data_IF_374682178641
#
_entry.id   IF_374682178641
#
_cell.length_a   1.000
_cell.length_b   1.000
_cell.length_c   1.000
_cell.angle_alpha   90.00
_cell.angle_beta   90.00
_cell.angle_gamma   90.00
#
_symmetry.space_group_name_H-M   'P 1'
#
loop_
_entity.id
_entity.type
_entity.pdbx_description
1 polymer ?
#
# COMPACT_ATOMS: atom_id res chain seq x y z
N UNK A 1 -89.97 17.53 4.10
CA UNK A 1 -88.44 17.84 4.23
C UNK A 1 -87.44 17.17 4.90
N UNK A 2 -87.16 16.11 4.72
CA UNK A 2 -86.39 15.79 5.98
C UNK A 2 -84.86 15.79 5.41
N UNK A 3 -83.56 16.46 5.89
CA UNK A 3 -82.58 16.65 5.86
C UNK A 3 -82.16 15.47 6.50
N UNK A 4 -81.28 14.47 5.37
CA UNK A 4 -80.06 14.05 6.03
C UNK A 4 -78.51 13.99 5.94
N UNK A 5 -78.04 14.26 7.19
CA UNK A 5 -76.48 14.36 7.29
C UNK A 5 -76.24 13.10 7.20
N UNK A 6 -75.12 13.38 5.98
CA UNK A 6 -73.74 12.23 6.00
C UNK A 6 -72.71 13.18 6.86
N UNK A 7 -72.21 11.72 8.14
CA UNK A 7 -71.25 11.97 8.89
C UNK A 7 -69.78 11.24 8.27
N UNK A 8 -69.03 11.75 7.51
CA UNK A 8 -67.59 11.48 6.85
C UNK A 8 -67.14 10.79 8.36
N UNK A 9 -66.34 9.86 8.56
CA UNK A 9 -65.65 8.98 9.32
C UNK A 9 -64.16 8.92 8.46
N UNK A 10 -63.43 9.81 9.06
CA UNK A 10 -61.92 10.05 8.53
C UNK A 10 -61.27 9.05 9.36
N UNK A 11 -61.12 7.72 8.63
CA UNK A 11 -60.12 7.07 9.33
C UNK A 11 -58.63 7.22 8.91
N UNK A 12 -58.18 7.41 10.03
CA UNK A 12 -56.66 7.92 10.26
C UNK A 12 -55.92 6.56 10.37
N UNK A 13 -55.27 6.45 9.06
CA UNK A 13 -54.21 5.36 9.00
C UNK A 13 -53.27 5.88 9.23
N UNK A 14 -53.22 5.42 10.73
CA UNK A 14 -51.49 5.14 11.27
C UNK A 14 -50.23 4.87 10.65
N UNK A 15 -49.59 5.66 9.80
CA UNK A 15 -48.37 5.37 8.87
C UNK A 15 -47.38 4.83 9.90
N UNK A 16 -47.33 3.67 10.38
CA UNK A 16 -46.20 2.67 11.13
C UNK A 16 -45.07 3.42 10.32
N UNK A 17 -43.70 4.75 10.93
CA UNK A 17 -42.86 4.52 10.53
C UNK A 17 -41.92 3.38 10.45
N UNK A 18 -42.10 2.62 9.21
CA UNK A 18 -41.01 1.92 9.33
C UNK A 18 -39.54 2.56 9.18
N UNK A 19 -38.87 2.40 10.54
CA UNK A 19 -37.53 3.49 10.87
C UNK A 19 -37.01 2.20 9.85
N UNK A 20 -36.69 2.06 8.96
CA UNK A 20 -35.37 0.96 8.04
C UNK A 20 -34.41 1.05 8.72
N UNK A 21 -33.53 0.04 9.14
CA UNK A 21 -32.82 -0.38 10.32
C UNK A 21 -31.01 0.11 9.91
N UNK A 22 -31.08 1.82 9.96
CA UNK A 22 -30.02 2.61 9.28
C UNK A 22 -28.75 1.92 9.20
N UNK A 23 -28.61 0.38 9.55
CA UNK A 23 -27.44 -0.47 9.34
C UNK A 23 -27.72 -1.59 9.51
N UNK A 24 -27.81 -2.10 7.61
CA UNK A 24 -28.08 -3.67 7.41
C UNK A 24 -26.99 -4.50 7.64
N UNK A 25 -27.34 -5.70 8.00
CA UNK A 25 -26.06 -6.71 8.29
C UNK A 25 -25.21 -6.81 6.96
N UNK A 26 -23.63 -6.90 7.78
CA UNK A 26 -22.68 -6.63 7.39
C UNK A 26 -22.43 -8.40 6.58
N UNK A 27 -22.48 -9.13 5.21
CA UNK A 27 -22.03 -9.76 5.14
C UNK A 27 -20.17 -9.28 4.32
N UNK A 28 -19.22 -9.93 5.50
CA UNK A 28 -18.19 -10.49 4.85
C UNK A 28 -17.17 -11.42 3.55
N UNK A 29 -17.02 -11.34 2.40
CA UNK A 29 -16.80 -11.71 1.29
C UNK A 29 -15.51 -12.60 1.57
N UNK A 30 -15.51 -13.49 2.35
CA UNK A 30 -14.24 -14.22 2.92
C UNK A 30 -14.16 -15.77 1.85
N UNK A 31 -13.30 -15.78 1.01
CA UNK A 31 -12.96 -16.76 0.38
C UNK A 31 -13.10 -18.36 0.89
N UNK A 32 -13.98 -19.04 0.83
CA UNK A 32 -13.43 -20.47 1.19
C UNK A 32 -12.55 -21.50 0.06
N UNK A 33 -12.62 -20.87 -0.98
CA UNK A 33 -11.36 -21.18 -1.87
C UNK A 33 -10.27 -20.65 -2.38
N UNK A 34 -9.28 -20.80 -2.18
CA UNK A 34 -7.77 -20.02 -2.92
C UNK A 34 -7.35 -20.68 -4.29
N UNK A 35 -7.25 -19.50 -5.27
CA UNK A 35 -7.12 -19.44 -6.56
C UNK A 35 -5.87 -20.80 -6.49
N UNK A 36 -4.66 -20.44 -5.69
CA UNK A 36 -3.64 -20.65 -6.08
C UNK A 36 -3.81 -22.04 -4.72
N UNK A 37 -4.01 -23.01 -5.33
CA UNK A 37 -4.03 -24.36 -4.60
C UNK A 37 -2.92 -25.19 -4.61
N UNK A 38 -1.81 -24.82 -4.85
CA UNK A 38 -0.18 -25.44 -4.36
C UNK A 38 -0.46 -25.25 -3.14
N UNK A 39 -0.11 -26.15 -2.02
CA UNK A 39 0.30 -25.92 -0.70
C UNK A 39 -1.08 -25.30 0.23
N UNK A 40 -2.21 -25.99 -0.23
CA UNK A 40 -2.98 -26.07 0.81
C UNK A 40 -3.40 -26.17 1.99
N UNK A 41 -2.62 -27.49 1.95
CA UNK A 41 -2.22 -28.02 3.25
C UNK A 41 -1.55 -27.19 4.22
N UNK A 42 -0.90 -26.01 3.99
CA UNK A 42 -0.34 -24.71 4.72
C UNK A 42 -1.41 -24.13 5.52
N UNK A 43 -1.58 -24.23 6.83
CA UNK A 43 -2.54 -23.48 7.68
C UNK A 43 -2.17 -21.73 7.27
N UNK A 44 -3.25 -20.91 7.20
CA UNK A 44 -3.43 -19.45 6.82
C UNK A 44 -3.15 -18.98 8.14
N UNK A 45 -2.05 -18.18 9.04
CA UNK A 45 -1.96 -17.27 10.13
C UNK A 45 -2.84 -16.76 10.13
N UNK A 46 -3.68 -16.42 11.36
CA UNK A 46 -4.74 -15.43 11.89
C UNK A 46 -3.90 -14.40 11.74
N UNK A 47 -4.29 -12.84 11.84
CA UNK A 47 -3.90 -11.45 11.83
C UNK A 47 -3.87 -11.70 13.67
N UNK A 48 -2.93 -11.27 14.73
CA UNK A 48 -3.05 -11.34 15.84
C UNK A 48 -3.24 -9.66 15.78
N UNK A 49 -3.87 -8.96 17.03
CA UNK A 49 -3.61 -7.67 17.51
C UNK A 49 -3.22 -7.64 18.83
N UNK A 50 -2.11 -7.60 19.21
CA UNK A 50 -0.94 -7.57 20.33
C UNK A 50 -1.65 -6.31 21.37
N UNK A 51 -2.08 -5.21 20.23
CA UNK A 51 -2.01 -3.89 21.27
C UNK A 51 -4.09 -3.91 21.93
N UNK A 52 -4.63 -5.18 21.41
CA UNK A 52 -6.04 -4.94 21.62
C UNK A 52 -6.84 -4.52 21.11
N UNK A 53 -6.75 -3.15 21.17
CA UNK A 53 -7.91 -2.54 20.24
C UNK A 53 -6.80 -1.89 18.85
N UNK A 54 -5.26 -1.63 18.82
CA UNK A 54 -4.46 -1.39 17.99
C UNK A 54 -4.77 -1.39 16.52
N UNK A 55 -6.09 -2.22 16.30
CA UNK A 55 -6.26 -2.27 14.82
C UNK A 55 -7.52 -1.67 14.69
N UNK A 56 -8.66 -1.17 16.02
CA UNK A 56 -10.00 -0.89 15.79
C UNK A 56 -10.40 0.07 15.04
N UNK A 57 -9.14 1.13 14.94
CA UNK A 57 -9.70 2.45 14.01
C UNK A 57 -9.97 2.16 12.59
N UNK A 58 -8.74 1.12 12.07
CA UNK A 58 -9.06 0.65 10.61
C UNK A 58 -9.99 -0.33 10.25
N UNK A 59 -10.42 -1.39 11.49
CA UNK A 59 -11.52 -2.62 10.98
C UNK A 59 -12.65 -1.43 11.19
N UNK A 60 -13.14 -0.73 11.64
CA UNK A 60 -13.65 0.26 12.14
C UNK A 60 -14.00 1.07 10.27
N UNK A 61 -13.23 1.34 9.81
CA UNK A 61 -13.37 1.68 8.88
C UNK A 61 -13.36 1.22 7.57
N UNK A 62 -12.85 -0.35 7.79
CA UNK A 62 -12.85 -0.95 6.22
C UNK A 62 -13.93 -1.82 6.89
N UNK A 63 -14.63 -1.65 7.71
CA UNK A 63 -16.42 -2.36 7.71
C UNK A 63 -17.26 -1.37 6.78
N UNK A 64 -17.11 0.08 7.23
CA UNK A 64 -17.74 1.56 6.42
C UNK A 64 -17.30 1.52 5.29
N UNK A 65 -16.48 1.36 4.49
CA UNK A 65 -16.20 0.92 3.03
C UNK A 65 -16.94 -0.61 2.62
N UNK A 66 -16.36 -1.20 3.68
CA UNK A 66 -17.34 -2.96 3.11
C UNK A 66 -19.11 -2.51 2.94
N UNK A 67 -19.54 -1.27 3.72
CA UNK A 67 -20.80 -0.85 3.99
C UNK A 67 -21.60 -0.33 2.94
N UNK A 68 -20.23 -0.05 1.61
CA UNK A 68 -20.21 1.03 0.32
C UNK A 68 -20.38 2.59 0.92
N UNK A 69 -20.15 2.83 2.14
CA UNK A 69 -19.84 4.33 2.65
C UNK A 69 -19.07 5.32 1.72
N UNK A 70 -19.80 6.39 1.39
CA UNK A 70 -18.16 7.18 1.14
C UNK A 70 -17.33 7.34 1.81
N UNK A 71 -16.13 6.88 1.75
CA UNK A 71 -15.26 6.71 2.69
C UNK A 71 -14.10 5.88 1.53
N UNK A 72 -12.72 6.70 2.19
CA UNK A 72 -11.37 6.44 1.37
C UNK A 72 -10.41 6.02 2.44
N UNK A 73 -10.30 4.25 2.40
CA UNK A 73 -9.61 3.73 2.80
C UNK A 73 -8.32 3.46 2.42
N UNK A 74 -6.78 3.94 3.17
CA UNK A 74 -5.75 3.97 2.40
C UNK A 74 -5.00 3.37 3.41
N UNK A 75 -3.85 2.00 2.73
CA UNK A 75 -2.83 1.67 3.28
C UNK A 75 -1.85 1.55 2.74
N UNK A 76 -0.69 1.56 3.46
CA UNK A 76 0.51 2.09 3.57
C UNK A 76 1.27 0.60 3.71
N UNK A 77 2.66 0.13 2.27
CA UNK A 77 3.25 -1.15 2.65
C UNK A 77 4.93 -0.36 2.52
N UNK A 78 5.53 -0.75 3.56
CA UNK A 78 6.95 -0.91 3.25
C UNK A 78 7.61 -2.11 3.47
N UNK A 79 8.45 -2.46 1.94
CA UNK A 79 8.79 -3.50 1.84
C UNK A 79 10.40 -3.68 1.62
N UNK A 80 10.84 -4.81 0.98
CA UNK A 80 12.37 -5.11 0.41
C UNK A 80 12.31 -5.28 -1.08
N UNK A 81 13.61 -6.21 -1.55
CA UNK A 81 13.35 -6.24 -2.82
C UNK A 81 12.03 -7.30 -3.50
N UNK A 82 11.46 -7.98 -2.79
CA UNK A 82 10.87 -9.25 -2.85
C UNK A 82 9.25 -7.94 -2.88
N UNK A 83 9.09 -6.78 -2.64
CA UNK A 83 8.32 -5.91 -2.86
C UNK A 83 8.60 -4.85 -4.17
N UNK A 84 9.46 -4.94 -4.70
CA UNK A 84 9.57 -4.07 -5.89
C UNK A 84 9.39 -4.15 -6.92
N UNK A 85 8.39 -4.88 -7.39
CA UNK A 85 7.56 -4.60 -8.60
C UNK A 85 6.54 -5.01 -8.58
N UNK A 86 5.79 -4.40 -7.13
CA UNK A 86 4.28 -3.84 -6.76
C UNK A 86 3.23 -5.80 -7.19
N UNK A 87 4.01 -6.88 -7.31
CA UNK A 87 3.14 -8.10 -7.47
C UNK A 87 2.39 -8.39 -6.27
N UNK A 88 3.13 -8.12 -5.07
CA UNK A 88 2.50 -8.58 -3.74
C UNK A 88 1.33 -7.39 -3.50
N UNK A 89 1.93 -6.49 -3.24
CA UNK A 89 1.10 -5.09 -2.85
C UNK A 89 -0.15 -4.92 -3.92
N UNK A 90 -0.03 -4.98 -5.69
CA UNK A 90 -1.07 -5.16 -6.15
C UNK A 90 -2.20 -6.66 -6.28
N UNK A 91 -1.61 -7.49 -6.00
CA UNK A 91 -2.87 -8.65 -5.61
C UNK A 91 -3.48 -8.17 -4.35
N UNK A 92 -3.05 -7.78 -3.41
CA UNK A 92 -3.83 -7.57 -2.13
C UNK A 92 -4.57 -6.06 -2.42
N UNK A 93 -3.91 -5.51 -3.44
CA UNK A 93 -4.98 -3.98 -3.71
C UNK A 93 -6.59 -4.74 -4.38
N UNK A 94 -5.88 -5.79 -5.61
CA UNK A 94 -6.56 -5.76 -6.81
C UNK A 94 -8.06 -6.72 -6.31
N UNK A 95 -7.60 -7.58 -4.99
CA UNK A 95 -8.67 -8.24 -4.02
C UNK A 95 -9.69 -7.49 -3.29
N UNK A 96 -8.70 -6.08 -2.68
CA UNK A 96 -9.61 -5.89 -1.73
C UNK A 96 -10.51 -4.73 -2.25
N UNK A 97 -10.13 -4.62 -3.50
CA UNK A 97 -10.56 -3.50 -4.62
C UNK A 97 -12.01 -4.27 -5.01
N UNK A 98 -11.64 -5.10 -5.61
CA UNK A 98 -12.84 -6.05 -6.14
C UNK A 98 -14.37 -6.28 -4.89
N UNK A 99 -13.51 -6.54 -3.83
CA UNK A 99 -14.40 -6.91 -2.76
C UNK A 99 -15.19 -5.49 -2.42
N UNK A 100 -14.87 -4.43 -2.17
CA UNK A 100 -15.12 -3.27 -1.72
C UNK A 100 -15.04 -2.00 -2.38
N UNK A 101 -14.90 -1.84 -3.40
CA UNK A 101 -14.55 -0.60 -4.46
C UNK A 101 -13.13 -0.46 -3.98
N UNK A 102 -13.01 0.05 -6.17
CA UNK A 102 -11.55 0.45 -5.96
C UNK A 102 -11.51 1.83 -5.60
N UNK A 103 -11.04 1.99 -4.54
CA UNK A 103 -10.38 3.94 -4.09
C UNK A 103 -9.20 4.54 -5.47
N UNK A 104 -8.47 3.93 -5.95
CA UNK A 104 -7.56 4.33 -7.39
C UNK A 104 -6.31 3.54 -6.29
N UNK A 105 -5.43 3.21 -7.86
CA UNK A 105 -3.94 2.57 -7.94
C UNK A 105 -3.16 3.15 -6.43
N UNK A 106 -3.03 4.59 -5.92
CA UNK A 106 -2.64 4.79 -5.10
C UNK A 106 -1.27 5.49 -5.70
N UNK A 107 0.44 5.45 -4.78
CA UNK A 107 1.10 6.23 -5.17
C UNK A 107 2.09 5.08 -5.84
N UNK A 108 2.56 6.16 -6.85
CA UNK A 108 3.51 5.47 -8.01
C UNK A 108 4.58 6.44 -8.16
N UNK A 109 6.22 6.17 -8.06
CA UNK A 109 7.09 6.77 -7.76
C UNK A 109 7.40 7.35 -9.35
N UNK A 110 8.06 8.38 -9.73
CA UNK A 110 7.93 9.24 -10.75
C UNK A 110 10.25 8.21 -11.24
N UNK A 111 9.70 8.14 -12.45
CA UNK A 111 11.36 7.52 -12.78
C UNK A 111 11.36 6.04 -13.30
N UNK A 112 11.81 5.52 -13.35
CA UNK A 112 12.77 3.91 -13.31
C UNK A 112 14.23 3.64 -12.57
N UNK A 113 13.53 3.46 -11.26
CA UNK A 113 14.75 2.91 -9.89
C UNK A 113 15.54 2.36 -10.20
N UNK A 114 15.09 0.94 -10.93
CA UNK A 114 15.58 -0.27 -11.69
C UNK A 114 15.18 -0.59 -12.76
N UNK A 115 15.50 -1.48 -13.33
CA UNK A 115 15.33 -2.10 -14.48
C UNK A 115 13.85 -2.86 -14.55
N UNK A 116 13.22 -3.37 -13.71
CA UNK A 116 12.38 -4.09 -13.38
C UNK A 116 10.99 -3.38 -12.34
N UNK A 117 11.17 -2.16 -12.34
CA UNK A 117 10.16 -0.93 -11.91
C UNK A 117 8.97 -1.20 -12.43
N UNK A 118 8.00 -1.70 -11.69
CA UNK A 118 6.90 -2.26 -12.20
C UNK A 118 5.55 -2.15 -11.28
N UNK A 119 4.28 -0.75 -12.02
CA UNK A 119 3.15 -0.85 -10.89
C UNK A 119 2.06 -1.56 -11.99
N UNK A 120 1.14 -3.06 -11.10
CA UNK A 120 -0.10 -3.41 -11.28
C UNK A 120 -1.55 -2.53 -11.96
N UNK A 121 -2.05 -2.89 -12.84
CA UNK A 121 -3.11 -2.16 -13.05
C UNK A 121 -2.93 -0.23 -12.83
N UNK A 122 -2.41 -0.02 -13.66
CA UNK A 122 -1.45 1.78 -13.93
C UNK A 122 -0.14 1.67 -14.67
N UNK A 123 -0.76 2.22 -15.78
CA UNK A 123 0.36 2.75 -16.55
C UNK A 123 1.44 3.58 -16.35
N UNK A 124 3.14 4.05 -16.57
CA UNK A 124 3.70 4.82 -16.05
C UNK A 124 5.14 4.56 -16.72
N UNK A 125 5.95 5.51 -16.82
CA UNK A 125 6.86 5.71 -17.68
C UNK A 125 7.57 6.97 -17.82
N UNK A 126 8.80 6.82 -18.28
CA UNK A 126 9.66 8.23 -18.85
C UNK A 126 9.89 8.25 -19.91
N UNK A 127 10.49 9.41 -20.65
CA UNK A 127 11.12 10.09 -22.34
C UNK A 127 12.49 10.57 -21.78
N UNK A 128 13.28 10.46 -22.84
CA UNK A 128 14.63 11.07 -22.47
C UNK A 128 15.22 10.59 -21.23
N UNK A 129 16.05 11.77 -20.95
CA UNK A 129 17.46 11.18 -19.93
C UNK A 129 16.54 11.61 -18.33
N UNK A 130 16.66 11.13 -17.25
CA UNK A 130 16.21 10.37 -16.17
C UNK A 130 17.52 9.64 -15.43
N UNK A 131 17.46 10.37 -14.04
CA UNK A 131 18.86 9.79 -13.28
C UNK A 131 17.45 9.16 -11.91
N UNK A 132 17.98 7.96 -11.44
CA UNK A 132 16.78 7.38 -10.38
C UNK A 132 17.83 7.23 -9.55
N UNK A 133 17.51 7.49 -8.70
CA UNK A 133 17.96 6.95 -6.87
C UNK A 133 17.20 6.28 -6.11
N UNK A 134 17.66 5.11 -5.45
CA UNK A 134 16.99 4.69 -4.54
C UNK A 134 17.73 4.84 -3.23
N UNK A 135 17.23 4.63 -1.88
CA UNK A 135 17.30 4.32 -0.70
C UNK A 135 18.97 3.40 -0.74
N UNK A 136 18.71 2.16 -1.80
CA UNK A 136 20.09 1.23 -1.49
C UNK A 136 20.96 1.25 -2.23
N UNK A 137 20.51 1.22 -3.40
CA UNK A 137 21.17 0.77 -4.63
C UNK A 137 21.78 2.17 -5.33
N UNK A 138 21.70 3.22 -5.00
CA UNK A 138 21.75 4.35 -5.80
C UNK A 138 21.29 5.38 -5.22
N UNK A 139 22.07 5.98 -3.64
CA UNK A 139 22.11 6.60 -2.52
C UNK A 139 22.42 8.04 -3.23
N UNK A 140 22.06 9.05 -3.06
CA UNK A 140 21.55 10.34 -2.97
C UNK A 140 22.18 10.96 -2.13
N UNK A 141 22.91 12.05 -2.09
CA UNK A 141 23.90 12.79 -0.92
C UNK A 141 22.85 13.74 -0.12
N UNK A 142 21.94 14.46 -0.37
CA UNK A 142 21.07 15.19 0.15
C UNK A 142 20.12 14.52 0.97
N UNK A 143 19.93 12.83 0.72
CA UNK A 143 19.02 12.18 1.84
C UNK A 143 17.49 12.60 1.21
N UNK A 144 17.49 13.38 -0.07
CA UNK A 144 15.85 13.91 -0.36
C UNK A 144 15.32 12.58 -1.31
N UNK A 145 14.44 11.76 -0.81
CA UNK A 145 13.72 10.54 -1.10
C UNK A 145 12.06 10.67 -1.16
N UNK A 146 11.42 11.44 -0.32
CA UNK A 146 10.37 11.83 -0.03
C UNK A 146 10.29 10.53 1.17
N UNK A 147 8.80 10.12 1.44
CA UNK A 147 8.47 9.25 1.94
C UNK A 147 9.21 7.98 1.47
N UNK A 148 8.74 8.07 0.13
CA UNK A 148 9.05 6.50 -0.31
C UNK A 148 10.49 5.82 -0.46
N UNK A 149 11.57 6.24 0.14
CA UNK A 149 12.48 6.33 -0.46
C UNK A 149 13.26 5.95 -1.88
N UNK A 150 12.47 6.98 -2.73
CA UNK A 150 13.22 7.14 -4.40
C UNK A 150 12.80 8.14 -4.87
N UNK A 151 13.62 8.49 -5.54
CA UNK A 151 13.65 10.01 -6.57
C UNK A 151 14.08 9.97 -7.75
N UNK A 152 13.41 10.81 -8.79
CA UNK A 152 14.34 10.73 -10.22
C UNK A 152 14.59 12.21 -10.82
N UNK A 153 15.67 12.41 -11.54
CA UNK A 153 15.50 13.88 -11.50
C UNK A 153 16.41 14.04 -13.30
N UNK A 154 15.54 15.06 -14.00
CA UNK A 154 16.34 15.44 -15.37
C UNK A 154 16.56 16.78 -15.41
N UNK A 155 17.53 17.51 -16.15
CA UNK A 155 17.73 18.58 -16.86
C UNK A 155 17.78 18.54 -18.54
N UNK A 156 17.23 17.63 -18.84
CA UNK A 156 17.11 17.71 -20.30
C UNK A 156 15.32 18.30 -20.76
N UNK A 157 15.57 19.05 -21.64
CA UNK A 157 14.42 19.85 -21.89
C UNK A 157 14.05 19.05 -22.84
N UNK A 158 12.05 18.52 -22.85
CA UNK A 158 11.19 17.90 -23.61
C UNK A 158 10.88 16.99 -22.71
N UNK A 159 12.37 16.29 -21.99
CA UNK A 159 12.02 14.58 -20.89
C UNK A 159 10.90 15.21 -20.62
N UNK A 160 9.98 13.59 -20.33
CA UNK A 160 9.14 13.51 -19.66
C UNK A 160 8.61 12.33 -18.50
N UNK A 161 7.76 12.52 -17.55
CA UNK A 161 7.62 11.48 -16.39
C UNK A 161 6.30 11.42 -16.37
N UNK A 162 5.43 10.28 -16.39
CA UNK A 162 4.44 10.07 -16.92
C UNK A 162 3.06 8.87 -16.24
N UNK A 163 2.11 9.37 -15.71
CA UNK A 163 1.20 7.85 -15.02
C UNK A 163 -0.05 8.31 -15.69
N UNK A 164 -1.03 7.09 -16.05
CA UNK A 164 -1.72 7.29 -16.63
C UNK A 164 -2.68 5.56 -15.96
N UNK A 165 -4.21 5.82 -16.06
CA UNK A 165 -4.82 4.71 -15.42
C UNK A 165 -4.35 3.58 -16.17
N UNK A 166 -5.61 2.44 -15.65
CA UNK A 166 -4.81 0.64 -16.06
C UNK A 166 -5.80 0.74 -17.56
N UNK A 167 -5.32 -0.10 -18.41
CA UNK A 167 -5.76 0.13 -19.69
C UNK A 167 -7.13 -0.20 -19.72
N UNK A 168 -8.28 0.00 -20.39
CA UNK A 168 -9.66 -0.83 -20.54
C UNK A 168 -9.90 -2.19 -20.28
N UNK A 169 -10.58 -2.37 -19.99
CA UNK A 169 -10.76 -4.03 -19.16
C UNK A 169 -9.89 -4.66 -18.46
N UNK A 170 -8.73 -3.85 -17.41
CA UNK A 170 -8.02 -4.24 -16.26
C UNK A 170 -9.23 -4.32 -15.14
N UNK A 171 -9.17 -5.34 -14.16
CA UNK A 171 -10.44 -5.45 -13.19
C UNK A 171 -10.11 -4.01 -12.55
N UNK A 172 -9.09 -3.43 -12.65
CA UNK A 172 -9.54 -2.34 -10.90
C UNK A 172 -8.52 -0.96 -11.64
N UNK A 173 -8.26 0.24 -11.16
CA UNK A 173 -7.53 0.93 -11.86
C UNK A 173 -7.63 2.20 -12.43
N UNK A 174 -8.97 1.59 -13.58
CA UNK A 174 -8.87 2.07 -14.36
C UNK A 174 -9.93 3.60 -14.47
N UNK A 175 -10.19 4.26 -13.93
CA UNK A 175 -10.73 5.43 -12.99
C UNK A 175 -9.59 5.82 -11.88
N UNK A 176 -9.70 7.69 -12.13
CA UNK A 176 -9.31 8.65 -11.00
C UNK A 176 -9.68 9.71 -10.85
N UNK A 177 -9.95 10.25 -9.35
CA UNK A 177 -10.67 10.98 -9.63
C UNK A 177 -9.33 12.27 -9.04
N UNK A 178 -8.76 11.95 -8.49
CA UNK A 178 -7.70 12.98 -8.26
C UNK A 178 -5.88 12.20 -8.39
N UNK A 179 -5.35 13.08 -8.65
CA UNK A 179 -3.80 13.05 -9.16
C UNK A 179 -2.60 13.99 -7.69
N UNK A 180 -2.07 13.61 -6.72
CA UNK A 180 -1.24 14.10 -5.97
C UNK A 180 0.20 13.96 -5.95
N UNK A 181 1.07 14.67 -7.20
CA UNK A 181 2.10 14.81 -6.93
C UNK A 181 3.08 15.25 -6.03
N UNK A 182 4.78 14.89 -5.88
CA UNK A 182 5.62 15.67 -5.33
C UNK A 182 6.26 15.98 -6.31
N UNK A 183 7.61 17.44 -5.87
CA UNK A 183 8.59 17.41 -6.35
C UNK A 183 9.27 18.62 -5.19
N UNK A 184 10.82 18.52 -5.64
CA UNK A 184 11.55 18.93 -4.54
C UNK A 184 11.47 20.23 -5.19
N UNK A 185 11.48 21.86 -4.54
CA UNK A 185 11.43 23.28 -4.32
C UNK A 185 12.97 23.00 -4.02
N UNK A 186 13.94 23.52 -4.76
CA UNK A 186 15.45 24.04 -4.13
C UNK A 186 16.15 24.77 -4.84
N UNK A 187 17.33 25.48 -4.30
CA UNK A 187 18.25 26.42 -4.99
C UNK A 187 18.82 25.81 -6.12
N UNK A 188 18.70 26.23 -7.34
CA UNK A 188 18.81 26.33 -8.84
C UNK A 188 17.86 25.42 -9.71
N UNK A 189 16.62 25.10 -8.90
CA UNK A 189 15.72 24.39 -9.27
C UNK A 189 15.47 24.38 -10.68
N UNK A 190 14.60 23.60 -11.62
CA UNK A 190 14.25 24.04 -13.19
C UNK A 190 12.56 24.17 -12.79
N UNK A 191 12.27 24.01 -14.15
CA UNK A 191 11.16 24.56 -14.68
C UNK A 191 10.40 23.30 -15.38
N UNK A 192 9.28 22.84 -14.98
CA UNK A 192 8.47 21.98 -15.70
C UNK A 192 6.91 22.46 -16.34
N UNK A 193 6.26 21.80 -16.75
CA UNK A 193 5.00 21.64 -17.37
C UNK A 193 4.03 20.27 -16.78
N UNK A 194 3.12 20.41 -16.18
CA UNK A 194 2.10 19.57 -15.61
C UNK A 194 0.84 19.42 -16.87
N UNK A 195 0.77 18.39 -17.24
CA UNK A 195 -0.23 18.27 -18.45
C UNK A 195 -1.35 17.40 -17.66
N UNK A 196 -2.40 17.40 -18.02
CA UNK A 196 -3.56 16.37 -17.79
C UNK A 196 -4.04 16.24 -19.11
N UNK A 197 -4.36 14.95 -19.21
CA UNK A 197 -4.83 14.61 -20.82
C UNK A 197 -4.30 15.35 -22.06
N UNK A 198 -3.39 15.98 -22.09
CA UNK A 198 -2.36 16.46 -23.61
C UNK A 198 -2.30 18.09 -22.98
N UNK A 199 -3.41 18.70 -22.28
CA UNK A 199 -3.58 20.01 -22.30
C UNK A 199 -2.55 20.63 -20.48
N UNK A 200 -2.11 21.89 -20.74
CA UNK A 200 -1.02 22.06 -19.89
C UNK A 200 -1.85 22.94 -18.80
N UNK A 201 -1.98 22.64 -17.45
CA UNK A 201 -2.59 22.73 -16.53
C UNK A 201 -1.70 23.86 -15.78
N UNK A 202 -0.18 23.83 -15.85
CA UNK A 202 0.78 24.76 -14.77
C UNK A 202 1.88 24.61 -15.12
N UNK A 203 2.71 25.43 -15.41
CA UNK A 203 4.00 25.76 -15.28
C UNK A 203 4.67 26.05 -14.06
N UNK A 204 5.68 25.15 -13.44
CA UNK A 204 5.89 25.05 -12.32
C UNK A 204 7.51 25.53 -12.17
N UNK A 205 7.53 26.33 -11.84
CA UNK A 205 9.50 26.77 -11.45
C UNK A 205 9.34 26.03 -9.35
N UNK A 206 10.68 25.68 -9.67
CA UNK A 206 10.82 24.35 -8.28
C UNK A 206 12.02 25.50 -7.94
N UNK A 207 12.27 26.45 -8.58
CA UNK A 207 13.64 27.48 -7.64
C UNK A 207 13.45 28.07 -6.30
N UNK A 208 14.09 27.56 -5.10
CA UNK A 208 13.51 28.14 -4.25
C UNK A 208 15.08 28.64 -3.04
N UNK A 209 14.83 29.17 -2.05
CA UNK A 209 16.10 29.10 -1.53
C UNK A 209 16.35 28.33 -0.45
N UNK A 210 15.54 27.64 0.05
CA UNK A 210 16.12 26.07 0.78
C UNK A 210 15.02 24.46 0.01
N UNK A 211 15.51 23.67 0.19
CA UNK A 211 15.33 22.12 -0.15
C UNK A 211 13.90 22.22 0.50
N UNK A 212 12.95 22.27 -0.03
CA UNK A 212 11.22 21.90 0.49
C UNK A 212 10.68 20.42 -0.61
N UNK A 213 10.18 19.69 -0.24
CA UNK A 213 9.40 19.05 -0.94
C UNK A 213 7.89 19.76 -0.94
N UNK A 214 7.23 20.18 -2.36
CA UNK A 214 6.29 21.00 -2.28
C UNK A 214 4.88 19.82 -3.14
N UNK A 215 3.93 19.99 -2.86
CA UNK A 215 3.04 18.90 -3.10
C UNK A 215 1.89 19.78 -3.96
N UNK A 216 1.56 19.12 -5.48
CA UNK A 216 0.62 19.44 -6.49
C UNK A 216 -0.53 18.24 -6.41
N UNK A 217 -1.73 19.15 -6.32
CA UNK A 217 -3.09 18.40 -6.12
C UNK A 217 -4.33 18.80 -7.33
N UNK A 218 -3.99 17.86 -8.24
CA UNK A 218 -5.36 18.07 -9.40
C UNK A 218 -6.34 17.00 -9.53
N UNK A 219 -7.37 17.87 -9.34
CA UNK A 219 -8.88 17.09 -9.32
C UNK A 219 -8.86 16.80 -10.35
N UNK A 220 -9.83 15.62 -11.08
CA UNK A 220 -10.52 15.54 -12.42
C UNK A 220 -11.79 14.98 -12.12
N UNK A 221 -12.54 14.82 -13.55
CA UNK A 221 -13.80 14.06 -13.16
C UNK A 221 -13.51 12.03 -13.05
N UNK A 222 -14.45 11.40 -12.56
CA UNK A 222 -13.61 9.87 -12.23
C UNK A 222 -14.17 9.20 -13.55
N UNK A 223 -12.91 8.89 -13.86
CA UNK A 223 -12.68 8.64 -15.25
C UNK A 223 -10.94 8.09 -15.60
N UNK A 224 -10.66 7.55 -16.83
CA UNK A 224 -9.65 7.13 -17.50
C UNK A 224 -8.55 9.10 -17.69
N UNK A 225 -7.39 9.15 -17.03
CA UNK A 225 -7.13 10.34 -16.63
C UNK A 225 -5.59 9.87 -17.14
N UNK A 226 -4.23 10.82 -17.65
CA UNK A 226 -3.09 10.64 -18.08
C UNK A 226 -2.48 11.62 -17.52
N UNK A 227 -1.56 11.60 -16.38
CA UNK A 227 -0.96 12.98 -15.77
C UNK A 227 0.77 12.72 -16.75
N UNK A 228 0.87 14.00 -17.04
CA UNK A 228 2.37 14.08 -17.68
C UNK A 228 3.49 15.44 -16.91
N UNK A 229 4.50 15.06 -16.33
CA UNK A 229 5.05 16.24 -15.76
C UNK A 229 6.71 16.72 -17.25
N UNK A 230 6.59 17.64 -17.78
CA UNK A 230 7.53 17.86 -19.08
C UNK A 230 8.28 18.83 -18.52
N UNK A 231 9.65 18.45 -18.64
CA UNK A 231 10.98 19.58 -18.36
C UNK A 231 11.16 20.40 -19.40
N UNK A 232 11.14 21.95 -18.44
CA UNK A 232 10.91 22.90 -19.79
C UNK A 232 12.42 23.49 -19.82
N UNK A 233 13.26 23.57 -18.61
CA UNK A 233 14.36 23.93 -18.39
C UNK A 233 14.98 23.59 -17.13
N UNK A 234 16.32 23.66 -16.88
CA UNK A 234 17.45 23.56 -15.60
C UNK A 234 16.90 22.09 -15.14
N UNK A 235 17.11 21.84 -13.47
CA UNK A 235 17.38 20.94 -13.54
C UNK A 235 15.76 20.26 -12.33
N UNK A 236 14.76 19.65 -12.56
CA UNK A 236 13.79 19.03 -11.85
C UNK A 236 13.75 17.74 -11.34
N UNK A 237 13.54 17.65 -10.01
CA UNK A 237 13.43 16.65 -8.93
C UNK A 237 12.23 16.26 -8.93
N UNK A 238 11.69 14.96 -9.23
CA UNK A 238 10.56 14.35 -8.82
C UNK A 238 10.21 13.09 -8.18
N UNK A 239 9.28 12.78 -6.94
CA UNK A 239 9.68 12.00 -6.18
C UNK A 239 8.02 10.54 -6.75
N UNK A 240 7.29 11.42 -7.21
CA UNK A 240 5.64 10.44 -7.19
C UNK A 240 4.68 11.46 -7.18
N UNK A 241 3.66 10.21 -7.48
CA UNK A 241 2.12 10.95 -7.39
C UNK A 241 1.09 9.77 -7.10
N UNK A 242 0.54 10.07 -6.49
CA UNK A 242 -0.78 9.26 -6.15
C UNK A 242 -2.24 9.39 -6.73
N UNK A 243 -2.66 8.39 -7.31
CA UNK A 243 -3.74 8.43 -7.88
C UNK A 243 -5.29 7.74 -7.06
N UNK A 244 -5.34 8.55 -7.05
CA UNK A 244 -7.11 8.07 -6.26
C UNK A 244 -7.88 8.48 -6.38
N UNK A 245 -9.83 8.15 -5.82
CA UNK A 245 -10.54 8.33 -5.86
C UNK A 245 -11.52 9.18 -4.69
N UNK A 246 -12.32 8.95 -4.67
CA UNK A 246 -13.34 9.53 -3.38
C UNK A 246 -13.49 8.51 -2.47
N UNK A 247 -14.00 7.60 -2.91
CA UNK A 247 -14.14 6.41 -2.17
C UNK A 247 -13.44 5.01 -2.47
N UNK A 248 -13.28 3.83 -1.35
CA UNK A 248 -13.04 2.75 -1.51
C UNK A 248 -11.38 2.18 -1.04
N UNK A 249 -10.57 1.52 -1.70
CA UNK A 249 -9.72 1.36 -1.14
C UNK A 249 -8.54 1.47 -2.40
N UNK A 250 -7.17 2.35 -1.37
CA UNK A 250 -5.99 2.21 -2.09
C UNK A 250 -5.14 1.53 -1.30
N UNK A 251 -4.32 1.47 -1.74
CA UNK A 251 -3.18 0.56 -1.04
C UNK A 251 -1.43 1.00 -2.09
N UNK A 252 -0.80 1.52 -1.01
CA UNK A 252 0.54 1.75 -1.88
C UNK A 252 1.46 0.88 -1.52
N UNK A 253 1.75 -0.17 -2.48
CA UNK A 253 3.16 -0.53 -2.35
C UNK A 253 4.54 0.11 -2.60
N UNK A 254 5.17 0.55 -1.53
CA UNK A 254 6.94 0.75 -1.37
C UNK A 254 7.48 -0.19 -1.12
N UNK A 255 8.42 -0.58 -2.25
CA UNK A 255 8.67 -1.79 -2.22
C UNK A 255 10.20 -0.98 -2.62
N UNK A 256 11.20 -0.71 -2.12
CA UNK A 256 13.09 -0.72 -1.94
C UNK A 256 13.59 -1.86 -2.27
N UNK A 257 14.72 -1.60 -3.22
CA UNK A 257 15.81 -2.97 -3.25
C UNK A 257 16.11 -2.86 -2.19
N UNK A 258 16.76 -3.51 -1.28
CA UNK A 258 17.56 -3.95 0.01
C UNK A 258 16.91 -3.09 1.27
N UNK A 259 15.82 -2.99 1.02
CA UNK A 259 15.41 -1.81 1.98
C UNK A 259 15.31 -3.08 3.76
N UNK A 260 15.72 -2.48 4.36
CA UNK A 260 15.66 -2.36 5.82
C UNK A 260 15.73 -1.29 7.12
N UNK A 261 14.64 -1.50 8.08
CA UNK A 261 14.89 -0.36 9.29
C UNK A 261 16.12 0.22 9.40
N UNK A 262 17.20 -0.01 9.28
CA UNK A 262 18.65 1.15 8.91
C UNK A 262 18.36 1.74 7.95
N UNK A 263 18.58 1.20 6.55
CA UNK A 263 18.41 1.99 5.69
C UNK A 263 17.48 3.29 5.58
N UNK A 264 16.32 2.67 6.05
CA UNK A 264 14.98 3.80 5.79
C UNK A 264 15.42 5.01 7.01
N UNK A 265 16.12 4.82 8.57
CA UNK A 265 17.05 6.27 8.79
C UNK A 265 18.02 6.84 8.13
N UNK A 266 18.00 6.44 6.91
CA UNK A 266 19.11 7.42 5.87
C UNK A 266 18.10 8.12 5.19
N UNK A 267 16.69 8.55 5.08
CA UNK A 267 16.10 9.65 4.75
C UNK A 267 15.75 10.68 5.66
N UNK A 268 15.94 11.64 4.67
CA UNK A 268 15.27 12.91 5.92
C UNK A 268 14.41 12.35 6.68
N UNK A 269 14.34 12.97 7.93
CA UNK A 269 13.01 12.70 8.97
C UNK A 269 12.33 13.17 8.92
N UNK A 270 12.18 14.54 8.94
CA UNK A 270 11.42 15.64 9.01
C UNK A 270 10.38 15.53 7.56
N UNK A 271 10.75 15.30 6.13
CA UNK A 271 10.16 14.64 4.96
C UNK A 271 9.58 13.29 5.17
N UNK A 272 10.51 11.98 5.78
CA UNK A 272 9.55 10.72 5.79
C UNK A 272 7.88 11.38 6.52
N UNK A 273 8.51 11.85 7.96
CA UNK A 273 6.92 12.39 8.74
C UNK A 273 6.33 13.13 7.97
N UNK A 274 6.43 14.61 7.20
CA UNK A 274 5.33 14.83 6.56
C UNK A 274 4.96 14.54 5.29
N UNK A 275 5.47 13.58 4.47
CA UNK A 275 5.03 12.29 3.44
C UNK A 275 4.01 11.41 4.06
N UNK A 276 4.66 10.65 4.98
CA UNK A 276 3.46 10.55 6.01
C UNK A 276 2.15 10.73 6.46
N UNK A 277 2.57 11.91 7.24
CA UNK A 277 1.11 12.53 7.90
C UNK A 277 0.22 12.87 6.48
N UNK A 278 1.25 13.68 5.44
CA UNK A 278 0.10 13.74 3.65
C UNK A 278 -0.70 12.58 3.12
N UNK A 279 0.05 12.10 3.30
CA UNK A 279 -0.77 10.18 2.59
C UNK A 279 -1.95 9.69 3.82
N UNK A 280 -1.40 10.22 4.74
CA UNK A 280 -2.75 9.77 6.24
C UNK A 280 -3.22 8.09 6.06
N UNK A 281 -1.83 7.26 5.94
CA UNK A 281 -2.81 5.79 6.34
C UNK A 281 -3.58 5.34 7.50
N UNK A 282 -4.53 4.86 7.05
CA UNK A 282 -5.44 4.00 7.92
C UNK A 282 -4.51 2.68 8.91
N UNK A 283 -3.96 1.99 7.72
CA UNK A 283 -2.98 0.95 8.12
C UNK A 283 -1.64 0.84 7.61
N UNK A 284 -0.34 0.68 8.18
CA UNK A 284 0.66 1.29 7.74
C UNK A 284 1.70 -0.69 8.32
N UNK A 285 1.62 -1.00 7.13
CA UNK A 285 2.55 -2.35 7.15
C UNK A 285 4.02 -2.47 6.73
N UNK A 286 5.04 -2.62 7.53
CA UNK A 286 6.32 -2.99 7.28
C UNK A 286 6.93 -4.63 7.41
N UNK A 287 6.89 -4.93 6.14
CA UNK A 287 7.27 -6.19 5.82
C UNK A 287 9.20 -6.38 5.23
N UNK A 288 9.79 -5.44 5.19
CA UNK A 288 11.00 -6.07 5.53
C UNK A 288 11.96 -6.97 6.57
N UNK A 289 12.81 -7.51 6.23
CA UNK A 289 13.69 -8.63 7.13
C UNK A 289 14.47 -9.57 6.30
N UNK A 290 13.94 -9.60 4.76
CA UNK A 290 15.28 -10.51 3.60
C UNK A 290 16.60 -10.04 4.04
N UNK A 291 17.00 -8.66 4.16
CA UNK A 291 18.19 -8.13 3.94
C UNK A 291 18.80 -7.37 5.53
N UNK A 292 18.36 -8.41 6.28
CA UNK A 292 18.80 -8.05 7.71
C UNK A 292 19.57 -9.27 8.06
N UNK A 293 20.97 -8.64 8.05
CA UNK A 293 21.88 -10.28 8.31
C UNK A 293 21.89 -9.75 10.01
N UNK A 294 21.69 -9.01 10.94
CA UNK A 294 21.79 -9.21 12.07
C UNK A 294 20.09 -8.64 12.65
N UNK A 295 19.05 -9.49 13.57
CA UNK A 295 18.47 -9.08 13.82
C UNK A 295 18.40 -8.40 15.31
N UNK A 296 19.95 -7.84 15.59
CA UNK A 296 20.27 -6.67 16.68
C UNK A 296 19.72 -6.15 16.00
N UNK A 297 20.51 -5.52 14.47
CA UNK A 297 20.11 -4.10 13.90
C UNK A 297 18.38 -3.76 13.97
N UNK A 298 17.69 -4.99 13.69
CA UNK A 298 16.41 -4.57 13.60
C UNK A 298 15.85 -4.49 14.82
N UNK A 299 16.68 -4.69 15.87
CA UNK A 299 15.83 -4.71 17.48
C UNK A 299 16.03 -3.09 17.72
N UNK A 300 17.39 -2.30 16.95
CA UNK A 300 17.80 -1.29 17.76
C UNK A 300 17.67 -0.07 17.09
N UNK A 301 17.10 -0.21 15.90
CA UNK A 301 16.44 0.81 14.93
C UNK A 301 14.90 0.90 14.71
N UNK A 302 14.28 -0.39 14.77
CA UNK A 302 12.68 0.01 15.03
C UNK A 302 12.45 0.55 15.92
N UNK A 303 12.73 0.51 17.04
CA UNK A 303 11.35 1.87 18.53
C UNK A 303 11.78 2.85 17.52
N UNK A 304 12.71 3.36 16.97
CA UNK A 304 12.69 5.12 16.47
C UNK A 304 11.78 4.96 15.65
N UNK A 305 12.03 4.27 14.07
CA UNK A 305 11.17 4.38 13.53
C UNK A 305 9.85 4.32 13.63
N UNK A 306 9.36 3.13 14.55
CA UNK A 306 7.78 3.19 15.08
C UNK A 306 7.86 4.47 15.56
N UNK A 307 8.34 5.30 16.61
CA UNK A 307 7.94 6.36 17.49
C UNK A 307 7.62 7.59 16.25
N UNK A 308 8.21 7.57 15.32
CA UNK A 308 8.14 8.34 13.96
C UNK A 308 6.88 8.01 13.51
N UNK A 309 6.80 6.87 13.09
CA UNK A 309 5.40 6.26 12.36
C UNK A 309 4.11 7.02 12.83
N UNK A 310 4.50 6.65 14.38
CA UNK A 310 3.50 6.75 15.43
C UNK A 310 3.15 8.38 15.65
N UNK A 311 4.00 8.83 15.37
CA UNK A 311 3.52 10.59 15.47
C UNK A 311 3.65 11.29 14.17
N UNK A 312 3.48 10.50 13.11
CA UNK A 312 3.56 11.02 11.71
C UNK A 312 1.91 10.57 11.44
N UNK A 313 1.30 9.96 12.02
CA UNK A 313 0.22 8.92 11.72
C UNK A 313 -0.39 8.29 13.20
N UNK A 314 -1.16 9.55 14.48
CA UNK A 314 -1.30 8.87 15.53
C UNK A 314 -2.64 8.63 15.36
N UNK A 315 -3.37 8.03 14.60
CA UNK A 315 -5.04 7.42 14.42
C UNK A 315 -4.76 6.26 13.17
N UNK A 316 -3.15 5.83 12.84
CA UNK A 316 -3.60 4.55 11.70
C UNK A 316 -3.11 3.33 12.74
N UNK A 317 -3.60 2.19 12.28
CA UNK A 317 -2.94 1.12 12.84
C UNK A 317 -1.91 0.58 12.19
N UNK A 318 -0.84 -0.16 13.21
CA UNK A 318 0.28 -0.33 12.60
C UNK A 318 0.34 -2.00 12.34
N UNK A 319 1.34 -2.67 11.79
CA UNK A 319 1.10 -4.24 11.43
C UNK A 319 2.88 -4.10 11.64
N UNK A 320 3.27 -5.65 11.39
CA UNK A 320 4.29 -6.00 10.96
C UNK A 320 4.62 -7.50 10.29
N UNK A 321 5.01 -7.77 9.87
CA UNK A 321 4.90 -9.26 8.84
C UNK A 321 6.24 -9.93 8.82
N UNK A 322 6.16 -11.02 9.20
CA UNK A 322 7.87 -11.77 9.18
C UNK A 322 8.17 -11.97 8.04
N UNK A 323 9.39 -11.85 7.32
CA UNK A 323 9.98 -12.17 5.91
C UNK A 323 9.69 -13.60 5.68
N UNK A 324 10.12 -14.00 4.43
CA UNK A 324 9.39 -14.92 4.21
C UNK A 324 10.73 -16.25 3.92
N UNK A 325 10.60 -17.50 4.21
CA UNK A 325 11.96 -18.35 4.05
C UNK A 325 12.55 -17.92 2.61
N UNK A 326 14.07 -18.07 2.48
CA UNK A 326 14.42 -18.41 1.70
C UNK A 326 15.73 -19.71 1.54
N UNK A 327 16.09 -19.75 0.48
CA UNK A 327 17.53 -20.51 0.12
C UNK A 327 18.81 -19.89 0.81
N UNK A 328 19.38 -20.69 1.12
CA UNK A 328 20.62 -20.12 1.30
C UNK A 328 21.51 -20.84 -0.08
N UNK A 329 22.18 -19.94 0.10
CA UNK A 329 23.06 -20.11 -1.34
C UNK A 329 24.16 -20.86 -1.02
N UNK A 330 24.31 -22.55 -1.16
CA UNK A 330 25.10 -23.15 -0.52
C UNK A 330 26.36 -23.37 -1.58
N UNK A 331 27.46 -24.09 -1.39
CA UNK A 331 28.52 -24.25 -2.15
C UNK A 331 27.82 -25.23 -3.52
N UNK A 332 28.23 -25.36 -4.71
CA UNK A 332 28.00 -25.92 -5.69
C UNK A 332 28.12 -27.31 -5.91
N UNK A 333 26.86 -28.01 -6.03
CA UNK A 333 26.71 -30.01 -5.66
C UNK A 333 26.46 -30.15 -4.25
N UNK A 334 25.66 -29.08 -4.08
CA UNK A 334 24.90 -29.10 -2.49
C UNK A 334 23.33 -29.57 -2.71
N UNK A 335 22.58 -30.05 -1.87
CA UNK A 335 21.20 -29.70 -1.68
C UNK A 335 20.82 -28.36 -1.37
N UNK A 336 19.92 -27.62 -1.81
CA UNK A 336 19.37 -26.17 -1.41
C UNK A 336 18.88 -26.51 0.12
N UNK A 337 19.28 -25.44 0.98
CA UNK A 337 18.46 -25.29 2.17
C UNK A 337 18.04 -24.28 2.65
N UNK A 338 17.29 -23.89 3.74
CA UNK A 338 16.73 -22.89 4.16
C UNK A 338 17.68 -21.63 4.85
N UNK A 339 17.55 -20.78 4.95
CA UNK A 339 18.07 -20.20 5.40
C UNK A 339 18.06 -19.95 7.41
N UNK A 340 19.05 -20.54 8.22
CA UNK A 340 18.40 -20.75 9.45
C UNK A 340 17.88 -19.15 10.22
N UNK A 341 18.64 -18.48 9.52
CA UNK A 341 18.28 -16.52 10.02
C UNK A 341 17.00 -16.53 10.07
N UNK A 342 15.97 -17.04 8.56
CA UNK A 342 14.91 -16.48 9.01
C UNK A 342 14.03 -16.81 10.02
N UNK A 343 13.76 -17.96 10.36
CA UNK A 343 13.59 -18.57 11.68
C UNK A 343 13.77 -17.59 13.20
N UNK A 344 14.88 -17.08 13.49
CA UNK A 344 14.96 -16.21 13.94
C UNK A 344 14.54 -14.40 14.13
N UNK A 345 14.65 -14.47 12.63
CA UNK A 345 14.42 -13.00 12.13
C UNK A 345 12.37 -13.21 12.21
N UNK A 346 11.89 -13.56 12.17
CA UNK A 346 10.24 -14.14 12.04
C UNK A 346 10.09 -14.29 13.47
N UNK A 347 10.74 -14.78 14.43
CA UNK A 347 10.71 -14.58 16.12
C UNK A 347 10.82 -13.55 16.52
N UNK A 348 11.68 -12.35 16.23
CA UNK A 348 12.09 -10.89 16.21
C UNK A 348 11.16 -10.32 16.07
N UNK A 349 10.68 -10.24 15.09
CA UNK A 349 9.33 -8.98 14.37
C UNK A 349 8.31 -9.68 15.37
N UNK A 350 7.99 -10.58 15.25
CA UNK A 350 7.11 -11.11 16.43
C UNK A 350 6.72 -10.13 18.07
N UNK A 351 8.28 -10.53 18.45
CA UNK A 351 8.52 -10.33 19.81
C UNK A 351 8.76 -8.60 19.68
N UNK A 352 8.47 -8.23 18.53
CA UNK A 352 8.63 -6.65 18.38
C UNK A 352 6.99 -6.26 18.37
N UNK A 353 6.43 -7.09 17.89
CA UNK A 353 4.75 -6.46 17.56
C UNK A 353 3.91 -6.40 18.65
N UNK A 354 4.37 -7.22 19.40
CA UNK A 354 4.57 -7.67 20.72
C UNK A 354 4.50 -6.41 22.28
N UNK A 355 5.83 -6.16 21.60
CA UNK A 355 6.74 -4.77 22.75
C UNK A 355 5.84 -3.53 21.68
N UNK A 356 5.80 -3.50 20.61
CA UNK A 356 5.26 -2.41 20.41
C UNK A 356 3.53 -1.97 20.63
N UNK A 357 2.71 -3.24 20.66
CA UNK A 357 1.51 -3.55 20.31
C UNK A 357 1.08 -3.18 19.63
N UNK A 358 1.29 -4.00 18.64
CA UNK A 358 0.83 -3.33 17.47
C UNK A 358 0.13 -5.17 16.50
N UNK A 359 -0.54 -5.05 15.22
CA UNK A 359 -0.77 -5.92 14.20
C UNK A 359 0.10 -6.54 14.25
N UNK A 360 0.05 -8.16 13.94
CA UNK A 360 0.90 -9.06 13.64
C UNK A 360 0.17 -9.98 12.29
N UNK A 361 1.15 -10.34 11.53
CA UNK A 361 1.14 -11.04 10.80
C UNK A 361 2.20 -12.02 10.00
N UNK A 362 2.08 -13.68 10.09
CA UNK A 362 3.38 -14.78 10.17
C UNK A 362 3.42 -14.86 8.85
N UNK A 363 3.90 -14.29 7.57
CA UNK A 363 3.79 -14.60 6.45
C UNK A 363 5.21 -16.03 6.73
N UNK A 364 6.31 -16.03 7.64
CA UNK A 364 7.09 -17.30 7.50
C UNK A 364 5.82 -18.80 7.90
N UNK A 365 5.33 -18.45 8.25
CA UNK A 365 4.46 -19.58 8.85
C UNK A 365 3.12 -20.01 7.94
N UNK A 366 2.84 -18.59 7.06
CA UNK A 366 2.03 -18.60 5.94
C UNK A 366 2.95 -19.44 4.67
N UNK A 367 3.64 -19.54 5.26
CA UNK A 367 4.70 -20.19 3.84
C UNK A 367 5.35 -21.92 4.13
N UNK A 368 5.10 -22.07 5.16
CA UNK A 368 5.05 -23.21 5.82
C UNK A 368 6.76 -22.98 6.82
N UNK A 369 6.80 -22.05 6.96
CA UNK A 369 7.88 -21.95 7.94
C UNK A 369 9.24 -22.52 7.30
N UNK A 370 10.52 -23.04 8.79
CA UNK A 370 11.62 -23.13 8.38
C UNK A 370 11.75 -24.48 7.27
N UNK A 371 12.59 -24.54 6.65
CA UNK A 371 12.57 -25.59 5.38
C UNK A 371 11.58 -26.02 4.41
N UNK A 372 11.01 -24.53 3.93
CA UNK A 372 9.90 -24.50 3.16
C UNK A 372 10.15 -24.11 1.62
N UNK A 373 11.44 -23.00 1.79
CA UNK A 373 11.97 -22.62 0.84
C UNK A 373 12.63 -23.48 -0.61
N UNK A 374 13.23 -24.43 -0.12
CA UNK A 374 13.72 -25.75 -1.19
C UNK A 374 12.08 -26.20 -1.97
N UNK A 375 11.30 -26.22 -1.14
CA UNK A 375 10.20 -27.10 -1.97
C UNK A 375 9.78 -26.38 -3.03
N UNK A 376 9.01 -25.05 -2.09
CA UNK A 376 8.64 -23.44 -3.27
C UNK A 376 9.72 -23.48 -4.23
N UNK A 377 10.98 -23.28 -4.24
CA UNK A 377 11.75 -23.16 -5.39
C UNK A 377 12.05 -24.31 -6.24
N UNK A 378 11.78 -25.58 -5.75
CA UNK A 378 11.49 -26.55 -6.91
C UNK A 378 10.08 -26.34 -7.88
N UNK A 379 9.24 -25.91 -7.23
CA UNK A 379 7.85 -25.74 -7.86
C UNK A 379 7.56 -24.32 -8.41
N UNK A 380 9.19 -23.36 -8.58
CA UNK A 380 8.69 -22.29 -9.57
C UNK A 380 8.15 -20.98 -8.90
N UNK A 381 8.03 -21.31 -7.49
CA UNK A 381 7.53 -20.12 -6.68
C UNK A 381 8.65 -18.89 -5.98
N UNK A 382 9.62 -19.38 -6.13
CA UNK A 382 10.64 -18.30 -6.15
C UNK A 382 11.57 -18.18 -7.38
N UNK A 383 12.32 -17.27 -7.84
CA UNK A 383 12.97 -16.92 -9.03
C UNK A 383 14.21 -18.21 -8.85
N UNK A 384 15.33 -17.63 -9.75
CA UNK A 384 16.09 -18.93 -9.44
C UNK A 384 17.31 -19.05 -8.48
N UNK A 385 17.59 -17.35 -8.19
CA UNK A 385 18.64 -17.22 -7.02
C UNK A 385 17.61 -17.97 -5.88
N UNK A 386 16.01 -18.34 -5.43
CA UNK A 386 15.68 -19.08 -4.34
C UNK A 386 15.64 -18.01 -3.19
N UNK A 387 15.96 -16.88 -3.48
CA UNK A 387 15.53 -15.17 -2.30
C UNK A 387 14.67 -14.63 -2.95
N UNK A 388 14.34 -14.43 -4.38
CA UNK A 388 13.19 -13.55 -4.26
C UNK A 388 12.08 -14.50 -5.17
N UNK A 389 11.10 -14.09 -4.04
CA UNK A 389 10.01 -14.56 -4.90
C UNK A 389 9.21 -14.45 -5.88
N UNK A 390 9.04 -15.68 -6.85
CA UNK A 390 8.50 -15.33 -8.44
C UNK A 390 6.74 -14.73 -8.30
N UNK A 391 6.44 -14.31 -9.36
CA UNK A 391 4.50 -14.08 -9.52
C UNK A 391 3.47 -15.07 -9.16
N UNK A 392 3.87 -16.66 -8.90
CA UNK A 392 3.37 -17.38 -8.49
C UNK A 392 3.30 -17.59 -6.83
N UNK A 393 4.30 -16.93 -6.20
CA UNK A 393 4.30 -16.86 -4.83
C UNK A 393 3.86 -15.41 -4.60
N UNK A 394 4.00 -14.58 -5.42
CA UNK A 394 3.48 -12.73 -4.97
C UNK A 394 1.62 -13.15 -4.91
N UNK A 395 1.16 -14.09 -5.70
CA UNK A 395 -0.03 -13.92 -5.83
C UNK A 395 -0.22 -14.93 -4.74
N UNK A 396 0.03 -15.77 -4.37
CA UNK A 396 -0.38 -17.23 -2.92
C UNK A 396 -0.04 -16.10 -1.31
N UNK A 397 1.06 -15.62 -1.37
CA UNK A 397 1.12 -14.44 0.15
C UNK A 397 -0.41 -13.68 -0.29
N UNK A 398 -0.12 -12.63 -1.29
CA UNK A 398 -1.65 -11.41 -1.66
C UNK A 398 -3.07 -12.42 -0.77
N UNK A 399 -3.50 -13.29 -2.08
CA UNK A 399 -4.57 -13.87 -1.50
C UNK A 399 -4.27 -14.60 -0.12
N UNK A 400 -3.66 -15.25 0.80
CA UNK A 400 -3.61 -15.58 2.00
C UNK A 400 -3.59 -14.51 3.24
N UNK A 401 -2.89 -13.34 2.88
CA UNK A 401 -2.92 -12.10 3.81
C UNK A 401 -4.96 -11.79 3.53
N UNK A 402 -5.13 -11.44 2.38
CA UNK A 402 -6.58 -10.95 2.23
C UNK A 402 -7.79 -11.63 3.29
N UNK A 403 -7.11 -13.09 2.88
CA UNK A 403 -8.50 -14.26 3.70
C UNK A 403 -8.02 -13.88 5.09
N UNK A 404 -7.01 -13.65 5.76
CA UNK A 404 -6.75 -13.88 6.89
C UNK A 404 -7.22 -12.38 7.67
N UNK A 405 -7.12 -11.22 6.47
CA UNK A 405 -7.77 -9.82 6.83
C UNK A 405 -9.11 -9.87 6.45
N UNK A 406 -9.73 -10.94 5.89
CA UNK A 406 -11.27 -10.66 5.07
C UNK A 406 -11.85 -11.48 6.43
N UNK A 407 -11.02 -12.91 7.09
CA UNK A 407 -11.42 -13.60 8.33
C UNK A 407 -11.75 -12.73 9.74
N UNK A 408 -10.67 -12.02 9.93
CA UNK A 408 -10.67 -11.09 11.56
C UNK A 408 -11.81 -9.74 11.16
N UNK A 409 -11.75 -9.66 9.69
CA UNK A 409 -13.06 -8.53 9.81
C UNK A 409 -14.45 -8.89 9.92
N UNK A 410 -14.73 -10.33 9.54
CA UNK A 410 -15.87 -11.62 10.13
C UNK A 410 -16.17 -11.51 11.24
N UNK A 411 -14.95 -11.83 12.15
CA UNK A 411 -14.85 -12.14 13.41
C UNK A 411 -15.19 -10.76 14.11
N UNK A 412 -14.77 -9.63 14.06
CA UNK A 412 -15.29 -8.61 14.53
C UNK A 412 -16.37 -8.26 14.20
N UNK A 413 -17.09 -8.15 12.71
CA UNK A 413 -18.61 -7.96 12.62
C UNK A 413 -19.48 -9.09 13.73
N UNK A 414 -19.53 -10.12 13.71
CA UNK A 414 -19.86 -11.15 14.09
C UNK A 414 -20.06 -11.12 15.79
N UNK A 415 -18.78 -10.20 16.11
CA UNK A 415 -18.57 -9.97 17.85
C UNK A 415 -19.80 -8.32 17.73
N UNK A 416 -19.60 -7.24 16.84
CA UNK A 416 -20.14 -6.67 16.86
C UNK A 416 -21.43 -6.04 15.47
N UNK A 417 -22.10 -6.36 15.21
CA UNK A 417 -23.04 -6.23 14.20
C UNK A 417 -22.96 -4.90 14.01
N UNK A 418 -22.82 -3.67 14.27
CA UNK A 418 -23.00 -2.71 13.82
C UNK A 418 -21.49 -1.78 13.72
N UNK A 419 -20.63 -2.67 13.79
CA UNK A 419 -19.58 -2.46 13.07
C UNK A 419 -19.41 -1.80 11.79
N UNK A 420 -18.57 -0.40 11.78
CA UNK A 420 -19.04 0.48 10.82
C UNK A 420 -20.12 1.00 10.11
N UNK A 421 -21.32 1.35 11.20
CA UNK A 421 -22.53 1.72 10.68
C UNK A 421 -22.31 3.11 11.12
N UNK A 422 -22.82 3.93 10.58
CA UNK A 422 -23.21 5.02 11.12
C UNK A 422 -23.22 5.70 12.17
N UNK A 423 -23.03 6.60 12.80
CA UNK A 423 -23.23 6.81 14.28
C UNK A 423 -23.66 8.15 14.10
#
# INVERSE_FOLDING_TARGET
MRRVLFGTVFAILGMADARADKCPPLTVPVPEKFEQTSRNDVKVPDIVDYGDKSMDAFFEKLARVARGQHVLLRIGTYGDSNWTNDRTAGEIRRRLQLAFGDGGHGFVGFGIPWGWYHHQNVQHGVTGKWNAWNLSAMPIKDGMYSFAGMSAESSQPGATAWVETAKPGAPVGTSVASFEMSYLARPKGGTFEVLLDGEVKDTIDSSATAAEVKYLKYKVADGAHKLVIKVKQGSVRLFGVALERDKGIVLDGIGVNALNPLRMTQMDRAQLAAGLTRRSYDLLIETTGTNVWSPIDHKTVMPELMQLFKQALPSAAFMLWSAPDFVKMNREGQEPISEPAMRFMASSKKQMAETFKIGWWDQFAALGGGGSAPKWTKSRFYEADGIHIGPRMNAYIGERFVHALLKELAKRVDKDPKLGCAK
#
